data_IF_595940208529
#
_entry.id   IF_595940208529
#
_cell.length_a   1.000
_cell.length_b   1.000
_cell.length_c   1.000
_cell.angle_alpha   90.00
_cell.angle_beta   90.00
_cell.angle_gamma   90.00
#
_symmetry.space_group_name_H-M   'P 1'
#
loop_
_entity.id
_entity.type
_entity.pdbx_description
1 polymer ?
#
# COMPACT_ATOMS: atom_id res chain seq x y z
N UNK A 1 8.97 10.80 -2.89
CA UNK A 1 9.72 10.97 -1.20
C UNK A 1 10.71 11.64 -1.70
N UNK A 2 11.01 12.28 -0.44
CA UNK A 2 12.41 13.22 -0.39
C UNK A 2 13.41 12.02 0.01
N UNK A 3 15.05 12.47 -0.58
CA UNK A 3 16.02 11.21 -0.45
C UNK A 3 16.58 10.88 0.93
N UNK A 4 16.09 11.64 2.21
CA UNK A 4 15.84 10.96 3.17
C UNK A 4 15.14 10.33 3.59
N UNK A 5 13.76 10.28 3.78
CA UNK A 5 12.92 9.40 3.88
C UNK A 5 12.76 8.43 3.22
N UNK A 6 13.57 8.38 1.73
CA UNK A 6 13.95 6.84 1.16
C UNK A 6 14.99 6.21 1.66
N UNK A 7 16.41 7.20 1.76
CA UNK A 7 17.15 6.38 2.75
C UNK A 7 16.46 5.65 4.56
N UNK A 8 15.57 6.26 4.89
CA UNK A 8 15.25 5.75 6.38
C UNK A 8 14.49 4.30 5.26
N UNK A 9 13.45 4.50 4.64
CA UNK A 9 12.58 3.34 4.53
C UNK A 9 13.36 2.30 4.20
N UNK A 10 14.93 2.51 2.90
CA UNK A 10 15.28 1.45 2.79
C UNK A 10 16.62 0.86 3.82
N UNK A 11 16.75 1.70 4.71
CA UNK A 11 17.58 1.46 6.03
C UNK A 11 16.40 -0.21 6.72
N UNK A 12 15.40 0.38 7.02
CA UNK A 12 14.19 -0.41 7.59
C UNK A 12 14.24 -1.62 6.77
N UNK A 13 13.51 -1.45 5.60
CA UNK A 13 13.49 -2.37 5.03
C UNK A 13 14.91 -3.55 5.08
N UNK A 14 15.90 -3.70 4.69
CA UNK A 14 17.08 -4.07 4.78
C UNK A 14 16.82 -5.04 6.75
N UNK A 15 16.79 -3.98 7.61
CA UNK A 15 16.70 -4.76 9.09
C UNK A 15 15.31 -5.61 8.62
N UNK A 16 14.07 -5.61 8.24
CA UNK A 16 12.98 -6.41 8.25
C UNK A 16 13.45 -7.80 7.45
N UNK A 17 14.06 -7.56 6.15
CA UNK A 17 14.52 -8.71 5.32
C UNK A 17 15.95 -9.52 5.86
N UNK A 18 16.79 -9.15 7.03
CA UNK A 18 17.75 -9.41 7.45
C UNK A 18 17.21 -10.00 8.77
N UNK A 19 16.13 -9.58 9.74
CA UNK A 19 16.01 -10.25 10.94
C UNK A 19 14.93 -11.61 10.23
N UNK A 20 14.69 -11.82 8.91
CA UNK A 20 13.72 -13.23 8.45
C UNK A 20 14.71 -13.76 7.96
N UNK A 21 16.16 -13.74 8.13
CA UNK A 21 17.08 -14.26 7.28
C UNK A 21 17.11 -14.20 5.96
N UNK A 22 16.24 -13.53 5.53
CA UNK A 22 16.32 -13.68 3.98
C UNK A 22 17.77 -12.88 3.07
N UNK A 23 18.06 -13.08 1.90
CA UNK A 23 19.23 -12.56 1.34
C UNK A 23 18.43 -11.93 0.30
N UNK A 24 18.97 -11.09 -0.28
CA UNK A 24 18.16 -9.91 -1.46
C UNK A 24 17.95 -10.71 -2.19
N UNK A 25 18.94 -11.86 -2.74
CA UNK A 25 18.30 -12.62 -3.90
C UNK A 25 16.85 -13.49 -3.54
N UNK A 26 16.81 -13.59 -2.08
CA UNK A 26 15.66 -14.72 -1.89
C UNK A 26 14.52 -13.85 -2.07
N UNK A 27 14.30 -12.42 -0.74
CA UNK A 27 13.69 -11.33 -1.22
C UNK A 27 13.07 -10.99 -2.79
N UNK A 28 14.01 -10.67 -3.05
CA UNK A 28 13.59 -10.19 -4.65
C UNK A 28 13.05 -11.43 -5.71
N UNK A 29 13.42 -12.69 -5.47
CA UNK A 29 12.64 -13.43 -6.00
C UNK A 29 11.32 -13.37 -5.76
N UNK A 30 11.03 -13.82 -4.44
CA UNK A 30 10.19 -13.90 -3.34
C UNK A 30 8.64 -13.02 -3.83
N UNK A 31 8.98 -11.71 -4.30
CA UNK A 31 8.84 -10.29 -4.07
C UNK A 31 8.74 -10.30 -5.81
N UNK A 32 8.63 -10.98 -6.70
CA UNK A 32 9.12 -10.41 -8.09
C UNK A 32 9.47 -9.66 -8.75
N UNK A 33 10.35 -8.96 -8.14
CA UNK A 33 11.11 -8.04 -8.54
C UNK A 33 12.53 -7.98 -8.90
N UNK A 34 12.91 -7.44 -9.91
CA UNK A 34 14.56 -7.32 -9.58
C UNK A 34 15.42 -7.16 -8.83
N UNK A 35 16.62 -8.07 -8.31
CA UNK A 35 17.59 -8.10 -7.30
C UNK A 35 17.94 -6.23 -7.20
N UNK A 36 18.28 -6.28 -8.78
CA UNK A 36 19.06 -4.67 -8.77
C UNK A 36 18.14 -3.42 -8.09
N UNK A 37 16.72 -3.54 -8.34
CA UNK A 37 15.89 -2.94 -7.74
C UNK A 37 15.75 -2.66 -6.07
N UNK A 38 15.43 -4.27 -5.86
CA UNK A 38 15.52 -3.91 -4.03
C UNK A 38 16.85 -3.80 -3.43
N UNK A 39 17.62 -3.84 -3.94
CA UNK A 39 19.56 -3.65 -4.15
C UNK A 39 19.66 -2.14 -4.08
N UNK A 40 18.72 -1.38 -4.82
CA UNK A 40 18.72 0.31 -4.65
C UNK A 40 17.70 1.00 -4.00
N UNK A 41 16.79 0.36 -3.60
CA UNK A 41 15.25 0.45 -2.42
C UNK A 41 16.11 0.21 -1.59
N UNK A 42 17.27 -0.44 -0.52
CA UNK A 42 17.67 -0.90 0.50
C UNK A 42 18.61 0.36 0.17
N UNK A 43 19.42 0.75 -0.56
CA UNK A 43 20.30 2.11 -0.70
C UNK A 43 19.70 3.14 -0.31
N UNK A 44 18.39 3.46 -0.23
CA UNK A 44 17.80 4.62 -0.70
C UNK A 44 17.67 5.29 -1.98
N UNK A 45 17.91 4.67 -2.94
CA UNK A 45 18.63 5.34 -4.25
C UNK A 45 17.49 4.86 -5.38
N UNK A 46 16.37 4.09 -4.71
CA UNK A 46 15.16 3.79 -5.86
C UNK A 46 14.13 4.45 -5.14
N UNK A 47 13.27 4.72 -6.37
CA UNK A 47 12.02 4.96 -5.63
C UNK A 47 10.56 3.94 -5.97
N UNK A 48 10.50 3.24 -5.01
CA UNK A 48 9.65 2.17 -4.97
C UNK A 48 7.86 2.78 -5.21
N UNK A 49 7.06 2.05 -6.16
CA UNK A 49 6.00 1.74 -6.22
C UNK A 49 5.48 1.52 -5.02
N UNK A 50 3.29 1.73 -4.89
CA UNK A 50 3.00 1.33 -3.85
C UNK A 50 3.07 -0.19 -3.92
N UNK A 51 2.76 -0.73 -5.39
CA UNK A 51 2.65 -2.67 -5.44
C UNK A 51 3.86 -2.96 -4.92
N UNK A 52 4.99 -2.57 -5.05
CA UNK A 52 6.78 -3.14 -4.98
C UNK A 52 6.48 -3.37 -3.77
N UNK A 53 6.05 -1.86 -2.77
CA UNK A 53 6.32 -2.14 -0.87
C UNK A 53 5.13 -3.18 -0.46
N UNK A 54 3.87 -3.39 -1.20
CA UNK A 54 2.83 -4.01 -0.99
C UNK A 54 3.77 -5.97 -0.72
N UNK A 55 4.19 -6.00 -2.10
CA UNK A 55 5.13 -7.08 -2.53
C UNK A 55 5.88 -7.14 -1.74
N UNK A 56 6.71 -6.77 -0.96
CA UNK A 56 7.57 -6.57 0.02
C UNK A 56 7.08 -7.13 1.37
N UNK A 57 5.88 -5.97 1.61
CA UNK A 57 5.33 -6.28 3.07
C UNK A 57 5.01 -7.76 3.53
N UNK A 58 4.02 -8.58 2.18
CA UNK A 58 3.26 -9.32 2.19
C UNK A 58 4.95 -10.93 2.25
N UNK A 59 5.61 -10.70 1.49
CA UNK A 59 6.81 -11.65 1.67
C UNK A 59 7.78 -11.40 3.00
N UNK A 60 7.56 -10.49 3.23
CA UNK A 60 8.45 -10.33 5.10
C UNK A 60 7.64 -10.88 5.97
N UNK A 61 6.03 -10.89 5.62
CA UNK A 61 5.29 -11.36 6.63
C UNK A 61 5.14 -10.34 7.68
N UNK A 62 5.23 -8.80 7.45
CA UNK A 62 4.60 -7.67 8.06
C UNK A 62 3.68 -6.61 7.53
N UNK A 63 2.87 -6.21 8.34
CA UNK A 63 1.81 -5.41 8.20
C UNK A 63 2.49 -4.23 6.85
N UNK A 64 1.37 -3.70 6.15
CA UNK A 64 2.27 -2.44 5.04
C UNK A 64 2.60 -1.27 6.20
N UNK A 65 1.09 -0.74 7.15
CA UNK A 65 2.10 0.05 7.49
C UNK A 65 3.71 0.04 8.61
N UNK A 66 3.58 -1.17 9.01
CA UNK A 66 5.33 -1.68 10.03
C UNK A 66 6.12 -1.52 8.90
N UNK A 67 6.06 -2.24 7.70
CA UNK A 67 7.04 -1.67 6.32
C UNK A 67 7.34 -0.07 6.18
N UNK A 68 6.47 0.75 6.25
CA UNK A 68 6.30 1.95 5.99
C UNK A 68 6.68 3.17 7.16
N UNK A 69 6.39 2.90 8.37
CA UNK A 69 6.20 3.37 9.76
C UNK A 69 7.81 4.39 9.91
N UNK A 70 8.54 4.16 9.64
CA UNK A 70 9.88 5.44 9.40
C UNK A 70 9.57 6.38 8.78
N UNK A 71 8.60 6.17 7.91
CA UNK A 71 8.39 7.70 6.82
C UNK A 71 7.22 7.92 6.59
N UNK A 72 6.79 8.83 8.05
CA UNK A 72 5.41 9.65 7.85
C UNK A 72 5.11 10.35 6.98
N UNK A 73 5.26 9.97 5.39
CA UNK A 73 5.01 10.77 4.42
C UNK A 73 4.49 10.85 3.22
N UNK A 74 3.71 11.03 2.50
CA UNK A 74 2.93 10.17 1.61
C UNK A 74 3.54 9.22 1.00
N UNK A 75 3.41 7.93 0.95
CA UNK A 75 3.49 6.57 0.84
C UNK A 75 4.06 6.41 -0.45
N UNK A 76 3.00 7.49 -1.28
CA UNK A 76 3.44 6.94 -2.76
C UNK A 76 2.48 8.27 -3.64
N UNK A 77 2.94 8.55 -4.83
CA UNK A 77 2.38 9.41 -5.79
C UNK A 77 2.35 7.97 -7.38
N UNK A 78 1.16 7.48 -7.41
CA UNK A 78 1.50 6.72 -8.60
C UNK A 78 0.44 6.85 -9.39
N UNK A 79 0.76 7.10 -10.94
CA UNK A 79 -0.95 7.25 -11.67
C UNK A 79 -1.91 7.56 -11.34
N UNK A 80 -1.52 8.63 -10.59
CA UNK A 80 -2.78 9.63 -10.12
C UNK A 80 -3.62 9.23 -8.82
N UNK A 81 -2.91 8.15 -8.00
CA UNK A 81 -3.16 7.85 -6.83
C UNK A 81 -1.95 8.59 -5.75
N UNK A 82 -2.89 9.08 -4.71
CA UNK A 82 -1.79 9.48 -3.67
C UNK A 82 -2.17 8.13 -1.95
N UNK A 83 -1.12 7.98 -1.39
CA UNK A 83 -1.78 7.34 -0.09
C UNK A 83 -0.72 7.72 0.93
N UNK A 84 -1.59 8.37 2.30
CA UNK A 84 -0.72 8.63 3.00
C UNK A 84 -1.14 7.88 4.28
N UNK A 85 -0.27 7.42 5.36
CA UNK A 85 -0.69 6.76 6.69
C UNK A 85 -1.02 7.45 7.60
N UNK A 86 -2.16 7.55 8.16
CA UNK A 86 -2.38 8.28 9.43
C UNK A 86 -2.38 8.12 10.25
N UNK A 87 -2.36 6.78 10.70
CA UNK A 87 -2.65 6.29 11.86
C UNK A 87 -2.22 4.61 12.01
N UNK A 88 -1.24 3.95 12.72
CA UNK A 88 -0.85 2.66 12.86
C UNK A 88 -1.36 2.23 14.46
N UNK A 89 -2.25 0.99 14.40
CA UNK A 89 -2.78 0.09 15.44
C UNK A 89 -1.80 -0.39 16.33
N UNK A 90 -1.42 -0.47 17.62
CA UNK A 90 -0.34 -1.03 17.84
C UNK A 90 -1.03 -2.39 18.78
N UNK A 91 -2.37 -2.34 19.12
CA UNK A 91 -2.98 -3.69 19.32
C UNK A 91 -3.49 -5.00 18.39
N UNK A 92 -3.92 -6.33 18.56
CA UNK A 92 -4.31 -6.76 18.05
C UNK A 92 -5.82 -7.27 17.67
N UNK A 93 -6.58 -7.67 16.35
CA UNK A 93 -5.58 -7.28 15.32
C UNK A 93 -4.92 -5.76 15.24
N UNK A 94 -3.69 -5.82 14.62
CA UNK A 94 -3.69 -4.64 14.03
C UNK A 94 -3.95 -3.71 13.18
N UNK A 95 -4.52 -2.29 13.05
CA UNK A 95 -5.21 -1.77 12.51
C UNK A 95 -4.60 -0.33 11.61
N UNK A 96 -4.30 -0.61 10.23
CA UNK A 96 -3.57 0.71 9.72
C UNK A 96 -4.37 1.81 9.51
N UNK A 97 -4.46 2.87 9.16
CA UNK A 97 -5.19 3.78 8.85
C UNK A 97 -4.75 4.65 8.33
N UNK A 98 -5.24 4.69 7.04
CA UNK A 98 -4.57 5.38 5.65
C UNK A 98 -5.77 6.58 5.10
N UNK A 99 -5.22 7.70 4.54
CA UNK A 99 -5.91 8.64 3.39
C UNK A 99 -5.42 8.26 2.00
N UNK A 100 -6.26 8.37 1.21
CA UNK A 100 -5.69 8.12 -0.18
C UNK A 100 -6.76 9.33 -1.04
N UNK A 101 -5.66 9.34 -1.94
CA UNK A 101 -6.81 9.98 -2.60
C UNK A 101 -6.39 9.93 -4.29
N UNK A 102 -7.70 9.94 -5.23
CA UNK A 102 -7.40 9.19 -6.58
C UNK A 102 -7.99 10.24 -7.30
N UNK A 103 -7.50 10.90 -8.32
CA UNK A 103 -7.32 11.88 -8.93
C UNK A 103 -8.66 11.55 -10.38
N UNK A 104 -9.08 12.32 -11.09
CA UNK A 104 -10.40 11.80 -12.03
C UNK A 104 -9.57 10.70 -12.98
N UNK A 105 -10.02 10.14 -13.78
CA UNK A 105 -9.95 9.24 -14.74
C UNK A 105 -8.93 8.21 -14.25
N UNK A 106 -8.72 7.60 -12.96
CA UNK A 106 -7.71 6.79 -12.28
C UNK A 106 -8.63 5.42 -12.23
N UNK A 107 -7.66 4.80 -12.98
CA UNK A 107 -7.86 3.03 -12.38
C UNK A 107 -6.58 2.17 -11.48
N UNK A 108 -6.97 2.15 -10.77
CA UNK A 108 -5.54 1.16 -9.30
C UNK A 108 -6.40 -0.12 -9.66
N UNK A 109 -5.61 -0.49 -9.75
CA UNK A 109 -5.27 -2.08 -9.69
C UNK A 109 -4.35 -2.81 -8.20
N UNK A 110 -5.03 -2.56 -7.30
CA UNK A 110 -3.92 -3.49 -6.02
C UNK A 110 -4.20 -5.08 -5.94
N UNK A 111 -2.77 -5.44 -5.44
CA UNK A 111 -2.50 -6.62 -5.79
C UNK A 111 -2.86 -6.96 -4.07
N UNK A 112 -2.95 -8.71 -4.46
CA UNK A 112 -3.31 -9.25 -2.99
C UNK A 112 -2.60 -8.71 -1.87
N UNK A 113 -3.23 -8.58 -1.23
CA UNK A 113 -2.22 -8.54 0.58
C UNK A 113 -2.03 -9.90 1.32
N UNK A 114 -1.73 -9.70 2.71
CA UNK A 114 -1.70 -10.45 3.46
C UNK A 114 -2.72 -11.47 3.28
N UNK A 115 -2.53 -12.99 3.42
CA UNK A 115 -3.82 -13.73 3.37
C UNK A 115 -4.66 -13.38 4.95
N UNK A 116 -5.73 -12.98 4.79
CA UNK A 116 -6.76 -12.97 5.85
C UNK A 116 -7.14 -11.40 6.27
N UNK A 117 -6.01 -10.60 4.79
CA UNK A 117 -6.03 -9.12 5.20
C UNK A 117 -7.68 -7.93 4.74
N UNK A 118 -8.58 -7.67 5.66
CA UNK A 118 -9.35 -7.00 4.96
C UNK A 118 -9.43 -5.25 5.01
N UNK A 119 -9.90 -5.08 4.01
CA UNK A 119 -10.29 -3.92 3.88
C UNK A 119 -11.18 -2.83 4.50
N UNK A 120 -11.41 -1.85 4.88
CA UNK A 120 -12.79 -1.22 5.14
C UNK A 120 -12.34 0.17 4.99
N UNK A 121 -13.52 0.83 3.66
CA UNK A 121 -13.30 2.17 3.53
C UNK A 121 -14.25 2.71 3.14
N UNK A 122 -14.33 4.09 3.51
CA UNK A 122 -15.37 5.70 3.56
C UNK A 122 -14.87 6.27 3.01
N UNK A 123 -16.01 6.44 1.73
CA UNK A 123 -15.83 7.78 0.29
C UNK A 123 -16.28 9.19 1.65
N UNK A 124 -14.75 9.91 1.65
CA UNK A 124 -15.24 11.09 1.96
C UNK A 124 -15.56 12.18 0.84
N UNK A 125 -14.89 12.36 -0.35
CA UNK A 125 -15.38 13.25 -1.24
C UNK A 125 -15.31 12.51 -2.79
N UNK A 126 -16.32 13.06 -3.89
CA UNK A 126 -16.01 12.44 -5.26
C UNK A 126 -17.04 11.25 -5.49
N UNK A 127 -16.63 10.46 -6.16
CA UNK A 127 -17.06 9.19 -6.77
C UNK A 127 -16.12 7.95 -6.63
N UNK A 128 -16.18 7.13 -6.61
CA UNK A 128 -15.71 5.62 -6.63
C UNK A 128 -15.88 4.65 -6.64
N UNK A 129 -15.49 3.57 -7.90
CA UNK A 129 -15.53 2.20 -8.03
C UNK A 129 -14.69 1.71 -7.20
N UNK A 130 -14.93 0.97 -6.39
CA UNK A 130 -14.20 -0.43 -5.08
C UNK A 130 -14.14 -1.54 -5.34
N UNK A 131 -13.63 -2.12 -4.67
CA UNK A 131 -13.76 -3.55 -3.98
C UNK A 131 -13.01 -4.79 -4.57
N UNK A 132 -12.74 -5.97 -5.00
CA UNK A 132 -12.31 -7.21 -5.25
C UNK A 132 -13.16 -7.23 -6.86
N UNK A 133 -11.78 -7.60 -7.79
CA UNK A 133 -12.11 -7.59 -9.04
C UNK A 133 -13.39 -8.32 -9.28
N UNK A 134 -14.27 -8.23 -10.33
CA UNK A 134 -15.69 -8.60 -10.61
C UNK A 134 -16.48 -8.17 -9.43
N UNK A 135 -16.57 -8.28 -8.19
CA UNK A 135 -17.72 -7.40 -7.48
C UNK A 135 -17.68 -5.85 -6.53
N UNK A 136 -16.75 -5.42 -7.45
CA UNK A 136 -16.58 -3.33 -7.36
C UNK A 136 -18.19 -3.02 -6.77
N UNK A 137 -17.99 -1.84 -6.42
CA UNK A 137 -19.28 -1.14 -6.36
C UNK A 137 -18.63 0.17 -6.48
N UNK A 138 -19.69 1.36 -6.75
CA UNK A 138 -19.92 2.30 -7.44
C UNK A 138 -20.28 3.20 -5.70
N UNK A 139 -19.53 4.29 -5.20
CA UNK A 139 -19.58 4.87 -3.93
C UNK A 139 -20.46 6.03 -4.04
N UNK A 140 -20.89 6.56 -3.23
CA UNK A 140 -20.81 7.82 -2.75
C UNK A 140 -20.52 8.48 -1.43
N UNK A 141 -20.19 10.15 -1.25
CA UNK A 141 -19.60 10.49 -0.40
C UNK A 141 -20.58 9.67 1.35
N UNK A 142 -19.64 9.63 2.29
CA UNK A 142 -20.38 8.94 2.86
C UNK A 142 -21.23 7.39 3.07
N UNK A 143 -20.58 6.77 2.33
CA UNK A 143 -21.12 5.24 1.90
C UNK A 143 -19.67 4.58 2.29
N UNK A 144 -19.35 3.62 2.87
CA UNK A 144 -18.55 2.58 3.30
C UNK A 144 -18.93 1.43 2.27
N UNK A 145 -17.33 0.91 2.40
CA UNK A 145 -17.41 -0.35 2.04
C UNK A 145 -16.12 -1.22 2.34
N UNK A 146 -16.52 -2.64 3.02
CA UNK A 146 -15.48 -3.55 3.74
C UNK A 146 -15.48 -4.88 2.64
N UNK A 147 -14.35 -5.12 2.24
CA UNK A 147 -14.06 -6.60 1.46
C UNK A 147 -12.73 -7.26 2.10
N UNK A 148 -12.61 -8.12 1.37
CA UNK A 148 -11.56 -9.46 1.53
C UNK A 148 -10.06 -8.80 0.60
N UNK A 149 -9.39 -8.41 1.89
CA UNK A 149 -8.60 -7.35 0.69
C UNK A 149 -7.51 -8.72 0.73
N UNK A 150 -7.01 -9.58 0.81
CA UNK A 150 -6.02 -10.87 0.06
C UNK A 150 -6.50 -11.25 -0.94
N UNK A 151 -7.04 -10.49 -1.62
CA UNK A 151 -7.61 -10.87 -3.75
C UNK A 151 -7.16 -9.58 -4.52
N UNK A 152 -6.86 -9.60 -5.36
CA UNK A 152 -6.71 -8.42 -6.25
C UNK A 152 -7.95 -7.77 -6.19
N UNK A 153 -7.71 -6.51 -6.29
CA UNK A 153 -9.39 -5.52 -5.83
C UNK A 153 -8.93 -4.02 -7.14
N UNK A 154 -10.00 -3.35 -7.29
CA UNK A 154 -9.95 -1.85 -7.92
C UNK A 154 -10.53 -0.82 -7.06
N UNK A 155 -9.84 0.21 -7.28
CA UNK A 155 -10.33 1.27 -6.97
C UNK A 155 -9.83 2.70 -8.51
N UNK A 156 -11.55 2.47 -8.71
CA UNK A 156 -11.31 4.02 -10.21
C UNK A 156 -12.54 4.80 -9.86
N UNK A 157 -11.64 5.81 -10.66
CA UNK A 157 -12.68 7.31 -10.67
C UNK A 157 -12.84 7.36 -12.03
N UNK A 158 -14.13 7.93 -12.58
CA UNK A 158 -14.37 8.31 -13.41
C UNK A 158 -14.38 10.09 -13.79
N UNK A 159 -15.04 10.96 -13.83
CA UNK A 159 -15.01 12.34 -14.02
C UNK A 159 -14.28 13.33 -12.98
N UNK A 160 -14.93 12.69 -11.79
CA UNK A 160 -14.21 13.48 -10.42
C UNK A 160 -13.71 12.51 -9.84
N UNK A 161 -12.47 13.22 -9.30
CA UNK A 161 -11.52 13.04 -8.34
C UNK A 161 -11.79 12.59 -7.35
N UNK A 162 -11.85 10.85 -6.45
CA UNK A 162 -11.84 10.92 -5.17
C UNK A 162 -11.22 11.09 -3.62
N UNK A 163 -11.46 11.00 -2.78
CA UNK A 163 -10.85 11.04 -1.25
C UNK A 163 -11.31 10.47 -0.43
N UNK A 164 -10.57 9.27 0.30
CA UNK A 164 -11.32 8.64 1.13
C UNK A 164 -10.35 7.94 2.48
N UNK A 165 -11.12 7.25 3.51
CA UNK A 165 -10.35 7.12 4.59
C UNK A 165 -10.26 5.28 4.64
N UNK A 166 -9.15 4.72 4.51
CA UNK A 166 -9.55 3.36 4.16
C UNK A 166 -8.07 2.56 5.48
N UNK A 167 -8.77 1.66 6.12
CA UNK A 167 -8.08 0.94 7.08
C UNK A 167 -8.26 -0.80 6.60
N UNK A 168 -6.93 -1.16 6.71
CA UNK A 168 -6.39 -2.66 6.64
C UNK A 168 -6.21 -3.13 7.79
N UNK A 169 -6.61 -4.31 8.29
CA UNK A 169 -6.23 -5.12 8.92
C UNK A 169 -6.21 -6.56 8.98
#
# INVERSE_FOLDING_TARGET
>A
MDSTSLATLGRHLQTLRQDRGLSLSQLACAAGIAKSNLSRLEQGSGNPTLDTLWRLAVQLHVPFGTLVAPVSVLLGEEDGVQVRLVDQGQDSPQVDVYWMRCDAHTERRAEAHTPGAREALTLVSGALEAGPEGETRWLSPGQSLAFAADTPHLYRTAELAATLILTIT
#
